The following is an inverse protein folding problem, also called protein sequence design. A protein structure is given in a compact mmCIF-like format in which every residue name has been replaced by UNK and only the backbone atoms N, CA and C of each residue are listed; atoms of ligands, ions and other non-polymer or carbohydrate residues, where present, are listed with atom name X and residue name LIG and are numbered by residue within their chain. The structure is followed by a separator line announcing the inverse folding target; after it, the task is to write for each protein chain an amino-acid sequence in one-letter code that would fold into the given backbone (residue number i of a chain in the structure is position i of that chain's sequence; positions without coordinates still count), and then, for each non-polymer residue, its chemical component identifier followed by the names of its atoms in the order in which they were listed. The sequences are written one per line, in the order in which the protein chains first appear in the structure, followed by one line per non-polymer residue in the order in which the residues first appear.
data_IF_572877741527
#
_entry.id   IF_572877741527
#
_cell.length_a   1.000
_cell.length_b   1.000
_cell.length_c   1.000
_cell.angle_alpha   90.00
_cell.angle_beta   90.00
_cell.angle_gamma   90.00
#
_symmetry.space_group_name_H-M   'P 1'
#
loop_
_entity.id
_entity.type
_entity.pdbx_description
1 polymer ?
#
# COMPACT_ATOMS: atom_id res chain seq x y z
N UNK A 1 8.58 14.13 7.56
CA UNK A 1 9.15 13.45 7.12
C UNK A 1 10.20 12.36 7.84
N UNK A 2 9.58 11.23 7.75
CA UNK A 2 10.62 9.95 8.44
C UNK A 2 11.85 10.56 7.63
N UNK A 3 12.78 10.05 8.51
CA UNK A 3 14.43 9.67 7.75
C UNK A 3 14.37 7.81 6.85
N UNK A 4 15.58 7.81 6.04
CA UNK A 4 16.03 7.33 5.61
C UNK A 4 15.70 5.52 6.21
N UNK A 5 16.13 5.77 7.08
CA UNK A 5 16.48 4.42 8.10
C UNK A 5 15.27 3.73 9.17
N UNK A 6 13.86 5.25 8.63
CA UNK A 6 12.62 4.34 9.84
C UNK A 6 11.97 4.14 8.50
N UNK A 7 12.33 4.34 7.01
CA UNK A 7 11.40 3.79 5.82
C UNK A 7 11.90 2.69 5.90
N UNK A 8 13.37 2.30 5.96
CA UNK A 8 13.73 0.68 6.03
C UNK A 8 13.32 0.03 7.01
N UNK A 9 13.19 0.20 8.08
CA UNK A 9 12.83 -0.48 9.14
C UNK A 9 11.27 -0.73 9.14
N UNK A 10 10.57 0.40 8.51
CA UNK A 10 8.79 -0.29 8.48
C UNK A 10 8.97 -0.65 7.44
N UNK A 11 9.38 -0.93 6.39
CA UNK A 11 9.27 -1.93 5.22
C UNK A 11 10.00 -3.07 5.65
N UNK A 12 11.21 -3.52 6.14
CA UNK A 12 11.69 -5.20 6.60
C UNK A 12 10.64 -5.48 7.86
N UNK A 13 9.76 -4.66 8.30
CA UNK A 13 8.98 -5.41 9.53
C UNK A 13 7.54 -5.56 8.97
N UNK A 14 7.19 -5.01 8.12
CA UNK A 14 6.11 -5.37 7.09
C UNK A 14 6.27 -6.01 6.36
N UNK A 15 7.07 -6.85 5.37
CA UNK A 15 7.34 -7.42 4.42
C UNK A 15 6.76 -8.97 4.93
N UNK A 16 7.13 -9.79 5.92
CA UNK A 16 6.51 -10.51 6.28
C UNK A 16 5.29 -10.60 6.80
N UNK A 17 4.76 -9.40 6.88
CA UNK A 17 3.34 -9.81 7.72
C UNK A 17 2.19 -9.27 5.87
N UNK A 18 2.39 -8.52 5.28
CA UNK A 18 1.88 -8.13 3.87
C UNK A 18 2.35 -9.28 2.32
N UNK A 19 3.42 -9.57 2.79
CA UNK A 19 3.79 -10.81 1.37
C UNK A 19 3.08 -11.91 1.16
N UNK A 20 2.26 -11.63 0.10
CA UNK A 20 1.54 -12.99 -0.16
C UNK A 20 0.00 -12.77 -0.36
N UNK A 21 -0.61 -11.84 0.78
CA UNK A 21 -2.06 -11.20 0.98
C UNK A 21 -2.35 -10.69 -0.39
N UNK A 22 -3.45 -11.26 -0.02
CA UNK A 22 -4.38 -10.43 -1.22
C UNK A 22 -4.74 -9.28 -0.84
N UNK A 23 -5.24 -7.71 -1.43
CA UNK A 23 -5.98 -7.13 -1.02
C UNK A 23 -7.69 -7.29 -1.66
N UNK A 24 -8.35 -7.05 -0.68
CA UNK A 24 -9.72 -7.49 -0.93
C UNK A 24 -10.89 -6.04 -1.01
N UNK A 25 -10.21 -4.82 -0.07
CA UNK A 25 -10.67 -3.96 -0.42
C UNK A 25 -9.73 -2.85 0.14
N UNK A 26 -9.84 -1.65 -0.10
CA UNK A 26 -9.06 -0.21 0.54
C UNK A 26 -10.19 0.79 0.71
N UNK A 27 -10.09 1.44 1.88
CA UNK A 27 -10.80 2.41 2.46
C UNK A 27 -10.02 3.90 2.36
N UNK A 28 -10.22 4.59 2.08
CA UNK A 28 -9.53 5.66 2.43
C UNK A 28 -10.74 6.98 2.71
N UNK A 29 -9.79 6.73 4.01
CA UNK A 29 -10.36 8.05 5.16
C UNK A 29 -9.90 9.31 4.33
N UNK A 30 -9.31 9.80 3.26
CA UNK A 30 -9.15 10.80 2.85
C UNK A 30 -8.57 10.79 1.18
N UNK A 31 -9.15 11.03 0.43
CA UNK A 31 -9.17 11.47 -1.04
C UNK A 31 -8.08 12.64 -1.69
N UNK A 32 -7.41 13.47 -0.53
CA UNK A 32 -6.33 13.74 -1.17
C UNK A 32 -5.07 13.11 -0.87
N UNK A 33 -5.18 11.84 -0.46
CA UNK A 33 -3.91 10.92 -0.52
C UNK A 33 -3.40 10.41 -1.59
N UNK A 34 -4.41 9.98 -2.62
CA UNK A 34 -4.49 9.58 -4.32
C UNK A 34 -4.34 10.50 -4.65
N UNK A 35 -2.92 10.93 -5.19
CA UNK A 35 -2.28 12.27 -6.48
C UNK A 35 -2.93 11.94 -7.89
N UNK A 36 -3.12 10.78 -8.33
CA UNK A 36 -2.97 10.29 -9.45
C UNK A 36 -3.12 8.69 -9.40
N UNK A 37 -4.31 7.86 -10.29
CA UNK A 37 -5.51 7.76 -10.98
C UNK A 37 -6.67 8.87 -10.15
N UNK A 38 -7.02 8.20 -9.64
CA UNK A 38 -8.31 8.50 -8.49
C UNK A 38 -8.66 8.06 -7.32
N UNK A 39 -9.02 7.53 -6.27
CA UNK A 39 -9.58 7.23 -5.27
C UNK A 39 -10.43 5.85 -6.00
N UNK A 40 -11.20 6.16 -6.64
CA UNK A 40 -11.95 4.52 -7.29
C UNK A 40 -11.41 4.06 -7.99
N UNK A 41 -10.51 4.51 -9.21
CA UNK A 41 -9.83 3.56 -9.90
C UNK A 41 -8.66 2.93 -9.01
N UNK A 42 -8.22 3.49 -8.15
CA UNK A 42 -7.34 2.93 -7.38
C UNK A 42 -7.72 1.49 -6.81
N UNK A 43 -8.70 1.85 -5.94
CA UNK A 43 -9.37 1.27 -5.33
C UNK A 43 -10.28 -0.21 -6.13
N UNK A 44 -10.44 0.05 -7.12
CA UNK A 44 -10.96 -0.98 -8.58
C UNK A 44 -9.22 -2.00 -9.23
N UNK A 45 -8.15 -1.13 -9.09
CA UNK A 45 -7.16 -1.30 -9.96
C UNK A 45 -6.44 -2.54 -9.12
N UNK A 46 -6.42 -2.28 -7.49
CA UNK A 46 -5.80 -2.88 -6.19
C UNK A 46 -6.62 -4.23 -6.23
N UNK A 47 -7.97 -3.95 -5.87
CA UNK A 47 -8.62 -5.06 -5.49
C UNK A 47 -8.43 -6.38 -5.70
N UNK A 48 -7.76 -7.16 -5.42
CA UNK A 48 -7.60 -8.62 -5.55
C UNK A 48 -6.05 -8.93 -6.35
N UNK A 49 -5.50 -7.71 -6.25
CA UNK A 49 -3.60 -8.04 -6.09
C UNK A 49 -2.85 -8.56 -5.06
N UNK A 50 -2.42 -9.24 -5.31
CA UNK A 50 -1.60 -10.01 -4.14
C UNK A 50 -0.28 -9.26 -3.82
N UNK A 51 0.30 -8.86 -3.18
CA UNK A 51 1.38 -8.29 -2.36
C UNK A 51 2.68 -9.26 -2.32
N UNK A 52 3.51 -8.56 -3.83
CA UNK A 52 4.34 -9.49 -4.34
C UNK A 52 6.11 -9.04 -3.99
N UNK A 53 6.06 -8.02 -3.13
CA UNK A 53 7.01 -7.10 -3.23
C UNK A 53 6.79 -5.61 -2.35
N UNK A 54 7.86 -5.36 -1.59
CA UNK A 54 7.60 -3.78 -0.94
C UNK A 54 9.37 -3.32 -1.52
N UNK A 55 9.24 -2.52 -2.41
CA UNK A 55 11.21 -2.20 -3.23
C UNK A 55 11.30 -0.59 -2.27
#
# INVERSE_FOLDING_TARGET
MPELPEVETVKNELLPHVIGRCITGIDLAWDGIVRYPSAQEFRSQLHGQAITGIT
#
